data_IF_821300374564
#
_entry.id   IF_821300374564
#
_cell.length_a   1.000
_cell.length_b   1.000
_cell.length_c   1.000
_cell.angle_alpha   90.00
_cell.angle_beta   90.00
_cell.angle_gamma   90.00
#
_symmetry.space_group_name_H-M   'P 1'
#
loop_
_entity.id
_entity.type
_entity.pdbx_description
1 polymer ?
#
# COMPACT_ATOMS: atom_id res chain seq x y z
N UNK A 1 -10.39 -39.52 -18.70
CA UNK A 1 -10.31 -37.87 -18.99
C UNK A 1 -8.59 -37.82 -19.36
N UNK A 2 -8.89 -37.90 -21.12
CA UNK A 2 -9.69 -37.43 -22.28
C UNK A 2 -9.61 -36.15 -22.08
N UNK A 3 -9.59 -35.36 -23.63
CA UNK A 3 -9.11 -36.15 -25.20
C UNK A 3 -9.33 -34.75 -26.07
N UNK A 4 -8.92 -34.53 -27.26
CA UNK A 4 -8.61 -35.30 -28.18
C UNK A 4 -7.25 -35.13 -29.54
N UNK A 5 -7.06 -35.49 -30.92
CA UNK A 5 -6.73 -34.68 -31.62
C UNK A 5 -5.04 -34.50 -31.72
N UNK A 6 -4.21 -34.81 -32.54
CA UNK A 6 -4.67 -35.52 -34.00
C UNK A 6 -5.08 -34.52 -35.28
N UNK A 7 -4.58 -35.10 -36.09
CA UNK A 7 -3.58 -35.87 -37.11
C UNK A 7 -2.72 -35.02 -38.13
N UNK A 8 -1.64 -35.43 -38.88
CA UNK A 8 -2.13 -37.50 -40.03
C UNK A 8 -0.33 -36.72 -40.33
N UNK A 9 0.12 -38.03 -41.09
CA UNK A 9 0.08 -38.72 -41.96
C UNK A 9 0.52 -38.40 -43.36
N UNK A 10 0.24 -38.67 -44.21
CA UNK A 10 1.29 -40.30 -44.83
C UNK A 10 1.96 -40.23 -45.82
N UNK A 11 2.78 -41.17 -46.61
CA UNK A 11 3.77 -42.51 -46.11
C UNK A 11 4.72 -41.98 -47.32
N UNK A 12 5.69 -43.58 -47.73
CA UNK A 12 5.89 -44.89 -46.78
C UNK A 12 7.34 -45.25 -47.24
N UNK A 13 7.20 -46.47 -47.14
CA UNK A 13 8.76 -46.95 -48.13
C UNK A 13 8.44 -48.10 -48.99
N UNK A 14 9.09 -49.07 -49.87
CA UNK A 14 9.05 -50.59 -50.12
C UNK A 14 10.44 -50.80 -51.11
N UNK A 15 11.17 -51.69 -51.39
CA UNK A 15 12.34 -52.04 -52.69
C UNK A 15 12.06 -53.13 -53.36
N UNK A 16 12.65 -52.95 -54.41
CA UNK A 16 13.30 -54.53 -55.51
C UNK A 16 13.10 -54.71 -56.40
N UNK A 17 14.05 -55.07 -57.72
CA UNK A 17 14.20 -56.03 -58.18
C UNK A 17 15.79 -55.82 -59.28
N UNK A 18 16.19 -56.93 -59.37
CA UNK A 18 16.93 -57.30 -59.90
C UNK A 18 17.84 -56.86 -61.17
N UNK A 19 19.30 -57.00 -61.75
CA UNK A 19 20.31 -56.63 -62.67
C UNK A 19 19.77 -57.13 -63.87
N UNK A 20 19.52 -56.38 -65.38
CA UNK A 20 20.55 -57.14 -66.27
C UNK A 20 21.70 -56.13 -67.13
N UNK A 21 22.30 -56.82 -67.81
CA UNK A 21 23.24 -56.09 -68.54
C UNK A 21 22.90 -55.35 -69.97
N UNK A 22 24.21 -54.51 -70.25
CA UNK A 22 24.82 -55.24 -71.75
C UNK A 22 25.99 -53.53 -72.03
N UNK A 23 26.65 -54.39 -72.56
CA UNK A 23 27.96 -53.66 -73.75
C UNK A 23 28.39 -52.42 -73.78
N UNK A 24 29.68 -52.20 -74.65
CA UNK A 24 30.23 -51.07 -74.84
C UNK A 24 30.28 -50.17 -76.45
N UNK A 25 30.14 -48.59 -76.10
CA UNK A 25 30.25 -48.32 -77.17
C UNK A 25 30.75 -46.73 -76.96
N UNK A 26 31.69 -45.65 -77.98
CA UNK A 26 32.51 -45.14 -77.21
C UNK A 26 32.84 -43.84 -78.19
N UNK A 27 34.00 -43.10 -77.54
CA UNK A 27 34.10 -41.53 -77.88
C UNK A 27 33.11 -40.61 -77.81
N UNK A 28 33.50 -39.36 -76.82
CA UNK A 28 34.59 -38.34 -77.22
C UNK A 28 35.41 -37.75 -75.85
N UNK A 29 36.18 -37.11 -76.17
CA UNK A 29 36.46 -35.28 -74.95
C UNK A 29 35.53 -34.54 -75.29
N UNK A 30 35.22 -33.60 -74.88
CA UNK A 30 36.43 -32.52 -73.87
C UNK A 30 35.68 -31.72 -73.07
N UNK A 31 36.26 -31.38 -72.14
CA UNK A 31 36.37 -30.35 -71.30
C UNK A 31 34.82 -29.81 -71.06
N UNK A 32 34.79 -29.78 -69.22
CA UNK A 32 34.21 -28.78 -68.31
C UNK A 32 35.20 -28.77 -67.32
N UNK A 33 36.17 -28.00 -66.57
CA UNK A 33 36.52 -27.38 -65.36
C UNK A 33 35.39 -26.74 -65.12
N UNK A 34 34.85 -26.84 -63.73
CA UNK A 34 34.10 -26.30 -63.29
C UNK A 34 33.06 -27.08 -61.93
N UNK A 35 34.33 -28.11 -61.45
CA UNK A 35 33.79 -28.59 -60.05
C UNK A 35 34.56 -28.42 -58.81
N UNK A 36 34.32 -27.56 -57.68
CA UNK A 36 34.89 -27.48 -56.62
C UNK A 36 35.58 -29.02 -56.20
N UNK A 37 36.54 -29.42 -56.13
CA UNK A 37 36.86 -30.69 -55.62
C UNK A 37 36.13 -31.05 -54.60
N UNK A 38 35.45 -32.06 -54.23
CA UNK A 38 34.24 -32.11 -53.07
C UNK A 38 35.59 -32.58 -52.01
N UNK A 39 35.22 -32.22 -50.90
CA UNK A 39 36.16 -32.13 -49.66
C UNK A 39 36.46 -33.57 -49.04
N UNK A 40 37.01 -34.49 -49.72
CA UNK A 40 37.10 -35.74 -49.62
C UNK A 40 38.04 -35.26 -47.82
N UNK A 41 37.31 -35.99 -46.95
CA UNK A 41 36.91 -35.58 -45.87
C UNK A 41 37.82 -36.99 -45.26
N UNK A 42 39.00 -37.16 -44.97
CA UNK A 42 39.46 -38.47 -44.06
C UNK A 42 38.82 -39.32 -43.24
N UNK A 43 38.61 -40.11 -43.25
CA UNK A 43 37.24 -40.94 -42.51
C UNK A 43 38.38 -40.78 -41.41
N UNK A 44 39.63 -40.66 -41.15
CA UNK A 44 40.33 -40.35 -39.65
C UNK A 44 40.08 -38.86 -39.15
N UNK A 45 39.77 -37.92 -39.86
CA UNK A 45 39.53 -36.67 -39.24
C UNK A 45 37.89 -36.75 -38.97
N UNK A 46 36.86 -37.54 -39.73
CA UNK A 46 35.79 -37.60 -39.10
C UNK A 46 35.47 -38.07 -38.17
N UNK A 47 36.22 -39.49 -37.54
CA UNK A 47 36.27 -40.18 -36.35
C UNK A 47 37.07 -38.69 -35.72
N UNK A 48 37.96 -38.19 -35.60
CA UNK A 48 38.54 -37.31 -34.30
C UNK A 48 37.73 -36.46 -34.23
N UNK A 49 36.89 -35.95 -34.69
CA UNK A 49 35.85 -34.54 -34.94
C UNK A 49 34.14 -35.49 -33.89
N UNK A 50 34.38 -36.24 -34.46
CA UNK A 50 33.18 -37.40 -33.51
C UNK A 50 33.75 -37.35 -31.87
N UNK A 51 35.25 -38.44 -32.02
CA UNK A 51 35.48 -38.13 -30.78
C UNK A 51 35.78 -36.89 -29.92
N UNK A 52 35.97 -35.63 -30.51
CA UNK A 52 36.28 -34.31 -29.95
C UNK A 52 34.21 -33.76 -29.69
N UNK A 53 33.20 -34.31 -30.29
CA UNK A 53 32.29 -34.02 -29.67
C UNK A 53 31.52 -34.85 -28.41
N UNK A 54 32.10 -35.97 -28.59
CA UNK A 54 31.86 -37.20 -27.64
C UNK A 54 32.45 -36.93 -26.19
N UNK A 55 33.37 -36.31 -26.64
CA UNK A 55 34.29 -35.42 -25.25
C UNK A 55 33.63 -34.57 -24.26
N UNK A 56 33.04 -33.55 -25.77
CA UNK A 56 32.58 -32.21 -25.35
C UNK A 56 31.27 -32.06 -25.18
N UNK A 57 30.41 -32.99 -25.48
CA UNK A 57 28.92 -33.65 -24.80
C UNK A 57 29.31 -33.49 -23.27
N UNK A 58 30.27 -35.29 -23.05
CA UNK A 58 30.50 -35.39 -21.88
C UNK A 58 30.73 -34.58 -20.59
N UNK A 59 31.45 -33.21 -21.23
CA UNK A 59 31.94 -32.50 -20.77
C UNK A 59 30.95 -31.29 -20.21
N UNK A 60 29.98 -31.34 -21.31
CA UNK A 60 29.18 -30.53 -20.94
C UNK A 60 27.73 -31.06 -19.64
N UNK A 61 27.73 -32.24 -20.04
CA UNK A 61 26.79 -33.33 -18.97
C UNK A 61 27.65 -33.28 -17.56
N UNK A 62 28.39 -33.16 -17.54
CA UNK A 62 29.93 -33.46 -16.11
C UNK A 62 29.27 -31.56 -15.54
N UNK A 63 29.34 -31.00 -16.57
CA UNK A 63 29.03 -29.53 -15.96
C UNK A 63 28.14 -28.86 -15.78
N UNK A 64 26.48 -29.28 -16.42
CA UNK A 64 25.53 -29.48 -15.97
C UNK A 64 24.96 -30.12 -14.44
N UNK A 65 25.40 -31.13 -14.56
CA UNK A 65 25.55 -32.28 -12.83
C UNK A 65 25.99 -31.29 -12.21
N UNK A 66 27.95 -31.09 -11.94
CA UNK A 66 28.22 -29.94 -10.96
C UNK A 66 27.72 -28.79 -10.70
N UNK A 67 26.51 -28.19 -11.98
CA UNK A 67 25.81 -26.78 -11.67
C UNK A 67 24.39 -27.16 -10.74
N UNK A 68 24.18 -28.17 -11.15
CA UNK A 68 23.04 -28.31 -10.08
C UNK A 68 23.31 -29.22 -8.57
N UNK A 69 24.22 -29.96 -8.56
CA UNK A 69 24.82 -30.16 -6.88
C UNK A 69 25.37 -28.95 -6.42
N UNK A 70 26.11 -27.54 -7.02
CA UNK A 70 26.48 -26.35 -6.88
C UNK A 70 25.02 -25.48 -6.06
N UNK A 71 23.97 -25.70 -6.85
CA UNK A 71 22.96 -25.12 -6.71
C UNK A 71 21.92 -25.55 -5.15
N UNK A 72 22.11 -27.35 -5.02
CA UNK A 72 21.27 -27.41 -3.93
C UNK A 72 22.16 -27.80 -2.74
N UNK A 73 23.72 -27.37 -2.52
CA UNK A 73 24.09 -26.94 -1.66
C UNK A 73 23.96 -25.34 -0.85
N UNK A 74 24.16 -24.61 -2.44
CA UNK A 74 23.64 -22.76 -1.95
C UNK A 74 21.99 -23.29 -0.87
N UNK A 75 21.44 -23.57 -1.12
CA UNK A 75 19.99 -23.79 -1.43
C UNK A 75 19.72 -24.37 0.53
N UNK A 76 20.90 -25.19 0.70
CA UNK A 76 20.69 -25.89 1.38
C UNK A 76 21.49 -24.92 2.82
N UNK A 77 22.14 -24.05 2.43
CA UNK A 77 23.37 -23.24 3.04
C UNK A 77 22.73 -21.83 3.50
N UNK A 78 21.52 -21.58 2.29
CA UNK A 78 20.49 -20.63 2.48
C UNK A 78 19.49 -20.84 3.63
N UNK A 79 18.88 -22.26 3.57
CA UNK A 79 17.71 -22.79 4.08
C UNK A 79 18.24 -23.26 5.66
N UNK A 80 19.55 -23.28 6.31
CA UNK A 80 20.28 -23.50 7.22
C UNK A 80 20.57 -22.11 7.93
N UNK A 81 21.05 -20.90 7.68
CA UNK A 81 21.24 -19.99 7.88
C UNK A 81 19.95 -18.98 8.01
N UNK A 82 18.51 -19.32 7.39
CA UNK A 82 17.23 -19.21 7.73
C UNK A 82 16.73 -19.93 9.03
N UNK A 83 17.30 -21.44 9.10
CA UNK A 83 16.59 -21.71 10.64
C UNK A 83 17.40 -20.66 12.01
N UNK A 84 18.42 -20.81 11.57
CA UNK A 84 19.25 -20.10 12.68
C UNK A 84 19.15 -18.40 12.89
N UNK A 85 18.50 -18.01 11.88
CA UNK A 85 18.02 -16.41 12.00
C UNK A 85 16.55 -16.46 11.87
N UNK A 86 15.72 -17.22 12.18
CA UNK A 86 14.73 -17.85 12.45
C UNK A 86 14.84 -18.10 14.42
N UNK A 87 15.12 -18.68 14.58
CA UNK A 87 15.30 -19.14 15.67
C UNK A 87 15.58 -18.42 16.98
N UNK A 88 15.74 -18.84 18.38
CA UNK A 88 15.50 -18.33 19.52
C UNK A 88 16.91 -17.07 19.21
N UNK A 89 18.06 -17.79 18.84
CA UNK A 89 19.42 -16.56 19.09
C UNK A 89 19.69 -15.44 17.62
N UNK A 90 18.46 -15.75 16.90
CA UNK A 90 18.51 -14.74 15.45
C UNK A 90 17.50 -13.92 16.07
N UNK A 91 16.85 -13.52 14.70
CA UNK A 91 16.12 -12.42 15.22
C UNK A 91 14.29 -13.11 15.51
N UNK A 92 14.03 -14.45 15.85
CA UNK A 92 13.24 -15.16 15.97
C UNK A 92 12.64 -14.30 17.90
N UNK A 93 13.55 -13.70 18.59
CA UNK A 93 13.40 -13.49 19.71
C UNK A 93 12.77 -11.81 19.63
N UNK A 94 13.02 -10.98 19.07
CA UNK A 94 12.91 -9.67 18.66
C UNK A 94 11.38 -10.07 17.68
N UNK A 95 11.43 -10.39 16.73
CA UNK A 95 10.17 -10.90 16.36
C UNK A 95 8.98 -11.29 17.32
N UNK A 96 9.15 -11.94 18.19
CA UNK A 96 8.63 -12.13 19.42
C UNK A 96 8.04 -11.18 20.48
N UNK A 97 9.06 -9.83 20.67
CA UNK A 97 8.87 -8.63 21.36
C UNK A 97 7.87 -7.70 20.65
N UNK A 98 8.60 -7.76 19.31
CA UNK A 98 7.45 -7.09 18.36
C UNK A 98 5.96 -6.94 18.45
N UNK A 99 5.76 -8.88 18.65
CA UNK A 99 4.33 -9.20 18.29
C UNK A 99 3.83 -8.88 19.90
N UNK A 100 4.86 -8.52 20.67
CA UNK A 100 4.04 -9.09 22.18
C UNK A 100 3.29 -7.15 22.14
N UNK A 101 4.94 -6.21 21.86
CA UNK A 101 4.52 -4.78 22.17
C UNK A 101 3.27 -4.00 20.96
N UNK A 102 3.42 -5.05 19.40
CA UNK A 102 1.74 -4.52 19.05
C UNK A 102 0.62 -5.52 19.67
N UNK A 103 0.62 -6.33 19.99
CA UNK A 103 -0.89 -6.98 21.21
C UNK A 103 -1.08 -5.78 22.46
N UNK A 104 0.10 -5.45 22.49
CA UNK A 104 0.26 -4.60 23.89
C UNK A 104 -0.66 -2.98 23.32
N UNK A 105 0.18 -2.86 22.49
CA UNK A 105 -0.62 -1.83 21.45
C UNK A 105 -2.05 -1.58 20.55
N UNK A 106 -2.41 -2.57 20.15
CA UNK A 106 -3.78 -2.98 20.11
C UNK A 106 -4.46 -2.77 21.42
N UNK A 107 -4.34 -3.48 22.25
CA UNK A 107 -5.24 -3.89 23.72
C UNK A 107 -5.47 -2.23 23.74
N UNK A 108 -4.17 -1.20 23.54
CA UNK A 108 -4.67 0.16 24.47
C UNK A 108 -5.17 0.96 23.49
N UNK A 109 -4.76 0.63 21.82
CA UNK A 109 -6.18 1.67 20.63
C UNK A 109 -7.30 0.84 21.18
N UNK A 110 -8.05 -0.54 21.36
CA UNK A 110 -9.13 -0.91 21.85
C UNK A 110 -9.68 0.01 23.00
N UNK A 111 -8.94 0.51 24.18
CA UNK A 111 -9.60 1.44 24.73
C UNK A 111 -9.71 2.77 24.62
N UNK A 112 -9.38 3.46 23.56
CA UNK A 112 -9.62 4.34 23.08
C UNK A 112 -10.54 4.56 22.13
N UNK A 113 -11.04 2.79 21.52
CA UNK A 113 -12.12 3.28 20.17
C UNK A 113 -13.15 2.81 21.10
N UNK A 114 -13.00 2.20 22.19
CA UNK A 114 -14.67 2.25 23.00
C UNK A 114 -14.40 3.81 24.04
N UNK A 115 -13.51 4.12 24.46
CA UNK A 115 -14.00 5.67 24.53
C UNK A 115 -14.46 6.81 23.35
N UNK A 116 -13.81 6.85 22.07
CA UNK A 116 -14.40 7.24 21.10
C UNK A 116 -14.62 6.61 20.06
N UNK A 117 -16.17 6.07 20.05
CA UNK A 117 -16.46 4.94 18.74
C UNK A 117 -17.18 5.90 17.59
N UNK A 118 -16.14 5.55 16.61
CA UNK A 118 -16.43 5.77 15.17
C UNK A 118 -17.57 5.68 14.63
N UNK A 119 -18.82 5.77 14.75
CA UNK A 119 -19.81 4.89 14.18
C UNK A 119 -20.45 5.63 12.79
N UNK A 120 -20.86 4.86 11.30
CA UNK A 120 -21.45 5.86 10.89
C UNK A 120 -22.84 5.82 10.95
N UNK A 121 -23.47 6.47 10.81
CA UNK A 121 -25.12 6.91 11.04
C UNK A 121 -26.03 6.16 10.39
N UNK A 122 -26.59 4.91 11.03
CA UNK A 122 -27.49 4.66 9.68
C UNK A 122 -28.96 4.95 9.95
N UNK A 123 -29.47 5.00 8.52
CA UNK A 123 -30.62 6.11 8.35
C UNK A 123 -31.66 6.05 8.94
N UNK A 124 -32.05 5.04 9.94
CA UNK A 124 -33.19 5.03 11.06
C UNK A 124 -33.11 6.37 11.77
N UNK A 125 -32.14 6.62 12.48
CA UNK A 125 -32.46 7.29 14.05
C UNK A 125 -33.26 8.86 12.97
N UNK A 126 -33.13 9.31 12.07
CA UNK A 126 -33.93 10.34 11.72
C UNK A 126 -35.32 9.93 11.28
N UNK A 127 -36.23 9.73 11.54
CA UNK A 127 -37.66 8.89 10.83
C UNK A 127 -38.52 9.34 12.22
N UNK A 128 -38.15 9.59 13.27
CA UNK A 128 -39.09 9.56 14.22
C UNK A 128 -39.63 10.95 14.68
N UNK A 129 -39.25 11.90 13.79
CA UNK A 129 -39.78 13.05 14.20
C UNK A 129 -40.15 14.22 13.07
N UNK A 130 -40.51 13.73 11.92
CA UNK A 130 -41.87 14.15 11.17
C UNK A 130 -42.88 13.31 10.99
N UNK A 131 -43.61 12.95 10.86
CA UNK A 131 -45.12 12.41 11.08
C UNK A 131 -45.77 14.24 10.24
N UNK A 132 -46.87 13.52 9.51
CA UNK A 132 -47.88 14.88 9.22
C UNK A 132 -47.33 15.02 7.62
N UNK A 133 -47.93 14.58 6.76
CA UNK A 133 -47.24 15.02 5.22
C UNK A 133 -47.38 14.41 3.93
N UNK A 134 -48.87 14.18 3.44
CA UNK A 134 -49.48 12.80 2.45
C UNK A 134 -48.71 13.26 0.79
N UNK A 135 -48.50 12.81 0.07
CA UNK A 135 -48.72 12.58 -1.24
C UNK A 135 -47.54 12.27 -2.21
N UNK A 136 -47.94 11.44 -2.93
CA UNK A 136 -47.07 10.90 -4.15
C UNK A 136 -46.16 10.26 -5.00
N UNK A 137 -45.74 9.44 -5.65
CA UNK A 137 -44.83 8.73 -6.10
C UNK A 137 -44.33 8.95 -7.46
N UNK A 138 -43.44 9.15 -7.81
CA UNK A 138 -43.07 8.75 -9.72
C UNK A 138 -41.75 8.48 -9.84
N UNK A 139 -41.54 7.22 -10.50
CA UNK A 139 -40.56 6.56 -11.02
C UNK A 139 -39.30 7.95 -12.07
N UNK A 140 -38.15 7.70 -11.95
CA UNK A 140 -37.57 6.56 -12.85
C UNK A 140 -35.86 7.22 -12.65
N UNK A 141 -35.00 6.05 -13.40
CA UNK A 141 -33.92 5.56 -12.49
C UNK A 141 -32.16 5.79 -12.97
N UNK A 142 -31.26 5.37 -12.54
CA UNK A 142 -30.18 5.38 -13.08
C UNK A 142 -29.19 6.37 -12.81
N UNK A 143 -28.34 7.06 -12.01
CA UNK A 143 -27.19 7.63 -11.73
C UNK A 143 -26.81 6.76 -11.27
N UNK A 144 -24.98 6.66 -11.59
CA UNK A 144 -24.23 5.79 -10.68
C UNK A 144 -23.72 6.19 -9.31
N UNK A 145 -24.35 5.60 -8.33
CA UNK A 145 -23.86 6.29 -6.78
C UNK A 145 -22.20 6.34 -6.61
N UNK A 146 -22.01 6.87 -6.51
CA UNK A 146 -20.38 6.98 -5.73
C UNK A 146 -20.90 6.75 -4.49
N UNK A 147 -19.55 5.80 -3.85
CA UNK A 147 -19.69 5.31 -2.21
C UNK A 147 -20.24 7.08 -1.41
N UNK A 148 -21.02 7.05 -1.46
CA UNK A 148 -21.53 7.94 -0.23
C UNK A 148 -21.14 7.16 1.26
N UNK A 149 -20.51 7.74 2.03
CA UNK A 149 -20.04 8.01 2.65
C UNK A 149 -20.95 7.85 4.17
N UNK A 150 -21.39 7.43 4.50
CA UNK A 150 -22.44 7.46 5.73
C UNK A 150 -22.14 8.37 6.62
N UNK A 151 -22.72 9.81 7.24
CA UNK A 151 -21.97 10.62 7.71
C UNK A 151 -21.86 9.96 9.21
N UNK A 152 -19.90 9.89 9.68
CA UNK A 152 -19.64 9.47 10.62
C UNK A 152 -19.88 10.07 12.16
N UNK A 153 -19.87 9.69 13.37
CA UNK A 153 -20.19 10.30 14.73
C UNK A 153 -19.00 9.97 15.60
N UNK A 154 -18.76 10.49 16.49
CA UNK A 154 -18.44 10.16 17.59
C UNK A 154 -18.98 10.62 18.69
N UNK A 155 -19.29 9.73 19.49
CA UNK A 155 -20.19 9.96 20.62
C UNK A 155 -21.92 10.46 20.73
N UNK A 156 -22.14 10.11 18.88
CA UNK A 156 -23.62 10.32 18.90
C UNK A 156 -23.42 11.54 18.36
N UNK A 157 -22.62 12.25 18.07
CA UNK A 157 -22.08 13.86 17.55
C UNK A 157 -21.33 13.94 16.02
N UNK A 158 -22.03 14.47 15.36
CA UNK A 158 -21.14 14.72 13.72
C UNK A 158 -20.73 15.74 13.86
N UNK A 159 -19.83 15.75 12.92
CA UNK A 159 -18.96 16.93 12.59
C UNK A 159 -19.78 17.37 11.28
N UNK A 160 -20.28 18.34 11.63
CA UNK A 160 -20.78 19.48 10.73
C UNK A 160 -19.50 19.88 9.76
N UNK A 161 -19.88 19.40 8.39
CA UNK A 161 -18.97 20.23 7.46
C UNK A 161 -18.73 21.78 7.16
N UNK A 162 -18.07 22.27 7.55
CA UNK A 162 -18.06 23.73 7.63
C UNK A 162 -18.68 24.46 6.69
N UNK A 163 -19.79 25.04 7.69
CA UNK A 163 -21.10 25.82 6.56
C UNK A 163 -20.70 27.22 5.86
N UNK A 164 -19.86 27.49 4.65
CA UNK A 164 -19.23 28.84 4.53
C UNK A 164 -19.91 29.41 3.23
N UNK A 165 -21.64 28.54 3.11
CA UNK A 165 -22.30 29.30 2.43
C UNK A 165 -24.26 29.21 3.09
N UNK A 166 -24.10 28.96 4.71
CA UNK A 166 -25.46 28.84 5.22
C UNK A 166 -25.78 29.82 6.54
N UNK A 167 -26.69 30.76 6.30
CA UNK A 167 -27.03 31.64 7.31
C UNK A 167 -27.82 31.07 8.33
N UNK A 168 -27.57 30.80 9.30
CA UNK A 168 -28.94 30.14 10.53
C UNK A 168 -28.91 30.28 11.75
N UNK A 169 -28.42 31.67 11.90
CA UNK A 169 -27.84 32.41 13.45
C UNK A 169 -28.60 31.70 14.49
N UNK A 170 -29.77 30.97 14.59
CA UNK A 170 -30.36 30.27 15.69
C UNK A 170 -29.96 28.73 16.00
N UNK A 171 -29.29 28.18 15.43
CA UNK A 171 -29.04 26.87 14.81
C UNK A 171 -27.39 26.96 14.93
N UNK A 172 -26.56 27.69 14.46
CA UNK A 172 -25.26 27.75 14.40
C UNK A 172 -24.35 27.56 15.35
N UNK A 173 -25.02 28.50 16.70
CA UNK A 173 -24.18 27.97 18.16
C UNK A 173 -23.88 26.66 18.73
N UNK A 174 -25.10 25.77 18.02
CA UNK A 174 -25.69 24.62 19.02
C UNK A 174 -24.53 23.64 18.25
N UNK A 175 -24.40 23.87 16.71
CA UNK A 175 -23.74 22.76 16.14
C UNK A 175 -21.78 23.19 16.04
N UNK A 176 -21.69 24.88 16.05
CA UNK A 176 -20.32 25.05 16.50
C UNK A 176 -19.97 24.12 17.95
N UNK A 177 -20.29 23.93 18.73
CA UNK A 177 -19.68 23.63 19.95
C UNK A 177 -20.33 21.97 19.76
N UNK A 178 -21.35 21.48 19.17
CA UNK A 178 -20.93 20.07 18.91
C UNK A 178 -19.63 19.61 18.25
N UNK A 179 -19.27 20.65 16.95
CA UNK A 179 -18.44 20.17 15.98
C UNK A 179 -16.93 20.18 16.84
N UNK A 180 -17.13 21.42 17.56
CA UNK A 180 -15.71 21.59 18.38
C UNK A 180 -15.65 20.67 19.43
N UNK A 181 -16.31 20.23 20.12
CA UNK A 181 -16.54 18.91 21.18
C UNK A 181 -16.12 17.33 20.37
N UNK A 182 -16.22 17.67 18.72
CA UNK A 182 -15.95 16.45 18.06
C UNK A 182 -14.54 16.29 17.68
N UNK A 183 -13.99 17.56 17.56
CA UNK A 183 -12.98 17.50 17.52
C UNK A 183 -11.46 18.00 18.54
N UNK A 184 -12.23 18.49 19.86
CA UNK A 184 -11.53 17.89 20.75
C UNK A 184 -11.48 16.23 21.13
N UNK A 185 -12.57 15.41 20.60
CA UNK A 185 -12.69 13.91 20.95
C UNK A 185 -11.20 13.57 19.72
N UNK A 186 -11.33 14.11 18.64
CA UNK A 186 -10.43 13.35 17.37
C UNK A 186 -9.01 13.64 18.07
N UNK A 187 -9.16 14.80 18.88
CA UNK A 187 -7.60 15.38 19.14
C UNK A 187 -7.46 14.22 20.36
N UNK A 188 -7.62 14.13 21.16
CA UNK A 188 -7.38 13.40 22.26
C UNK A 188 -7.39 11.63 21.67
N UNK A 189 -7.76 11.36 20.85
CA UNK A 189 -8.18 10.09 20.83
C UNK A 189 -6.81 10.09 19.43
N UNK A 190 -6.05 11.01 18.34
CA UNK A 190 -5.51 11.02 18.19
C UNK A 190 -3.65 11.38 19.31
N UNK A 191 -3.70 11.74 20.12
CA UNK A 191 -2.79 12.07 20.72
C UNK A 191 -2.15 10.64 21.52
N UNK A 192 -3.27 9.66 22.06
CA UNK A 192 -3.20 8.84 22.91
C UNK A 192 -2.60 7.44 21.65
N UNK A 193 -3.22 7.55 20.74
CA UNK A 193 -2.48 6.92 19.65
C UNK A 193 -1.41 7.12 19.31
N UNK A 194 -1.10 8.52 18.88
CA UNK A 194 0.42 8.56 18.89
C UNK A 194 1.08 8.03 19.87
N UNK A 195 0.87 8.56 21.16
CA UNK A 195 1.64 7.94 22.27
C UNK A 195 1.66 6.71 22.57
N UNK A 196 0.72 6.03 22.18
CA UNK A 196 0.97 4.88 22.23
C UNK A 196 1.76 3.84 20.90
N UNK A 197 2.08 4.48 20.00
CA UNK A 197 2.77 4.32 18.51
C UNK A 197 3.62 4.31 19.62
N UNK A 198 4.22 5.05 19.86
CA UNK A 198 6.06 5.68 20.01
C UNK A 198 6.58 6.83 18.89
N UNK A 199 5.22 7.47 18.22
CA UNK A 199 4.95 8.46 17.58
C UNK A 199 4.74 10.04 17.46
N UNK A 200 5.90 10.83 17.46
CA UNK A 200 5.70 12.30 17.78
C UNK A 200 4.80 13.04 16.64
N UNK A 201 3.74 13.68 17.27
CA UNK A 201 2.85 14.42 16.19
C UNK A 201 4.00 15.60 15.79
N UNK A 202 3.35 15.70 14.27
CA UNK A 202 4.07 17.05 14.10
C UNK A 202 3.05 18.52 14.46
N UNK A 203 2.27 18.45 14.63
CA UNK A 203 1.44 19.44 15.15
C UNK A 203 0.82 19.57 16.71
N UNK A 204 1.64 19.73 17.83
CA UNK A 204 1.22 19.43 19.29
C UNK A 204 -0.28 19.90 19.49
N UNK A 205 -0.69 18.99 19.98
CA UNK A 205 -2.01 19.57 20.86
C UNK A 205 -2.10 19.88 22.04
N UNK A 206 -3.05 21.36 22.11
CA UNK A 206 -2.95 21.46 23.29
C UNK A 206 -5.29 20.92 24.10
N UNK A 207 -5.11 20.46 24.74
CA UNK A 207 -6.16 19.70 24.31
C UNK A 207 -7.16 20.54 25.50
N UNK A 208 -8.28 20.75 25.48
CA UNK A 208 -8.79 21.67 26.09
C UNK A 208 -10.38 21.13 25.73
N UNK A 209 -10.87 20.48 25.49
CA UNK A 209 -11.99 19.64 25.40
C UNK A 209 -12.71 20.22 24.08
N UNK A 210 -13.87 20.61 24.09
CA UNK A 210 -14.55 21.70 22.74
C UNK A 210 -13.80 23.23 22.82
N UNK A 211 -12.86 23.30 23.86
CA UNK A 211 -11.80 24.49 23.25
C UNK A 211 -9.97 24.05 23.43
N UNK A 212 -10.01 22.93 22.76
CA UNK A 212 -8.21 22.94 22.02
C UNK A 212 -7.85 23.48 20.96
N UNK A 213 -6.83 23.19 20.99
CA UNK A 213 -5.89 24.13 20.55
C UNK A 213 -4.85 23.24 19.20
N UNK A 214 -4.11 23.80 18.50
CA UNK A 214 -3.36 22.88 17.82
C UNK A 214 -1.77 23.91 17.18
N UNK A 215 -0.96 23.51 17.68
CA UNK A 215 0.36 24.23 17.13
C UNK A 215 0.97 24.33 15.87
N UNK A 216 1.61 25.13 15.09
CA UNK A 216 2.53 25.35 13.93
C UNK A 216 3.43 25.85 14.39
N UNK A 217 4.86 25.06 13.75
CA UNK A 217 6.25 25.63 14.20
C UNK A 217 6.66 26.09 12.84
N UNK A 218 5.42 26.07 11.48
CA UNK A 218 6.05 27.01 10.50
C UNK A 218 6.38 28.44 10.98
N UNK A 219 7.90 29.15 10.28
CA UNK A 219 7.92 30.68 10.73
C UNK A 219 6.95 31.65 9.86
N UNK A 220 6.01 31.58 11.47
CA UNK A 220 4.54 33.21 11.25
C UNK A 220 5.45 34.06 10.21
N UNK A 221 4.56 34.55 9.23
CA UNK A 221 4.93 36.37 8.79
C UNK A 221 4.36 37.32 9.53
N UNK A 222 3.20 37.06 10.38
CA UNK A 222 1.96 37.59 11.03
C UNK A 222 2.01 37.98 12.15
N UNK A 223 2.52 38.26 13.01
CA UNK A 223 2.30 39.34 13.91
C UNK A 223 3.46 40.02 14.66
N UNK A 224 3.57 40.98 14.41
CA UNK A 224 4.95 42.40 14.79
C UNK A 224 3.77 43.52 15.35
N UNK A 225 2.99 42.83 16.79
CA UNK A 225 2.32 43.68 17.41
C UNK A 225 3.57 44.64 18.45
N UNK A 226 3.85 45.51 17.94
CA UNK A 226 4.59 46.35 19.35
C UNK A 226 5.42 46.12 20.58
N UNK A 227 6.87 45.40 20.01
CA UNK A 227 6.99 45.44 21.31
C UNK A 227 9.04 46.09 20.39
N UNK A 228 9.17 47.31 20.99
CA UNK A 228 10.33 47.75 19.85
C UNK A 228 12.10 47.26 20.36
N UNK A 229 12.28 45.82 20.69
CA UNK A 229 13.67 45.60 21.23
C UNK A 229 14.24 44.20 20.50
N UNK A 230 13.75 43.35 19.95
CA UNK A 230 14.04 41.77 19.38
C UNK A 230 14.84 41.69 17.99
N UNK A 231 16.21 41.55 18.09
CA UNK A 231 17.38 41.32 17.03
C UNK A 231 17.20 40.00 16.22
N UNK A 232 16.99 39.67 15.47
CA UNK A 232 16.09 39.05 14.84
C UNK A 232 17.41 37.66 14.87
N UNK A 233 18.38 38.14 15.43
CA UNK A 233 19.65 36.97 14.52
C UNK A 233 19.92 35.93 16.59
N UNK A 234 19.13 36.19 17.57
CA UNK A 234 18.97 35.01 18.11
C UNK A 234 17.58 34.98 19.10
N UNK A 235 16.52 35.39 18.39
CA UNK A 235 15.27 34.80 18.10
C UNK A 235 14.51 33.14 17.83
N UNK A 236 15.67 32.50 16.97
CA UNK A 236 15.30 31.03 16.63
C UNK A 236 15.12 30.01 17.49
N UNK A 237 15.51 30.66 18.57
CA UNK A 237 15.20 29.20 19.53
C UNK A 237 13.80 29.34 20.56
N UNK A 238 13.43 30.43 20.93
CA UNK A 238 11.78 31.06 21.34
C UNK A 238 11.29 31.64 20.85
N UNK A 239 10.58 31.24 19.74
CA UNK A 239 9.34 31.98 19.16
C UNK A 239 8.36 30.53 19.54
N UNK A 240 7.44 31.53 19.73
CA UNK A 240 6.51 30.52 20.66
C UNK A 240 5.37 30.30 19.27
N UNK A 241 5.38 28.87 19.44
CA UNK A 241 4.28 28.31 18.34
C UNK A 241 3.16 28.91 17.59
N UNK A 242 2.74 28.82 16.70
CA UNK A 242 1.33 29.80 16.62
C UNK A 242 0.22 28.52 16.92
N UNK A 243 -0.80 29.34 17.68
CA UNK A 243 -2.17 28.79 18.92
C UNK A 243 -2.82 29.00 17.22
N UNK A 244 -3.50 27.22 16.96
CA UNK A 244 -4.94 27.77 15.87
C UNK A 244 -6.17 26.92 16.79
N UNK A 245 -6.91 27.79 16.98
CA UNK A 245 -8.23 26.45 17.34
C UNK A 245 -9.10 25.90 16.65
N UNK A 246 -9.38 24.54 17.38
CA UNK A 246 -9.97 23.21 16.74
C UNK A 246 -11.64 23.68 16.90
N UNK A 247 -12.15 24.86 17.01
CA UNK A 247 -13.26 25.42 17.30
C UNK A 247 -13.30 26.86 16.22
N UNK A 248 -14.76 26.45 16.60
CA UNK A 248 -14.96 28.03 15.56
C UNK A 248 -15.53 29.50 16.80
N UNK A 249 -14.61 30.21 16.64
CA UNK A 249 -14.56 31.67 17.55
C UNK A 249 -14.52 32.88 16.60
N UNK A 250 -16.22 33.14 16.41
CA UNK A 250 -16.33 34.40 16.03
C UNK A 250 -16.34 34.54 14.31
N UNK A 251 -15.81 34.86 13.59
CA UNK A 251 -15.65 35.16 11.94
C UNK A 251 -14.33 34.52 11.77
N UNK A 252 -13.14 34.18 12.70
CA UNK A 252 -12.05 32.95 12.30
C UNK A 252 -12.53 31.80 11.92
N UNK A 253 -13.16 32.00 11.08
CA UNK A 253 -13.94 30.42 10.17
C UNK A 253 -12.79 29.53 9.66
N UNK A 254 -10.99 30.57 9.57
CA UNK A 254 -10.18 30.49 8.48
C UNK A 254 -9.58 29.65 9.43
N UNK A 255 -9.10 30.19 10.02
CA UNK A 255 -8.07 30.18 11.48
C UNK A 255 -8.29 28.16 12.02
N UNK A 256 -9.77 28.34 12.03
CA UNK A 256 -10.81 27.07 12.48
C UNK A 256 -10.48 25.59 11.40
N UNK A 257 -10.52 26.45 10.28
CA UNK A 257 -10.40 25.42 9.17
C UNK A 257 -8.87 24.94 8.70
N UNK A 258 -7.90 26.11 9.01
CA UNK A 258 -6.93 25.91 9.04
C UNK A 258 -6.03 24.32 10.06
N UNK A 259 -6.66 24.91 11.51
CA UNK A 259 -6.69 23.56 12.46
C UNK A 259 -6.87 22.67 11.99
N UNK A 260 -8.15 22.19 11.59
CA UNK A 260 -8.69 21.12 11.11
C UNK A 260 -7.86 20.94 10.10
N UNK A 261 -7.30 20.88 9.17
CA UNK A 261 -6.48 20.79 8.23
C UNK A 261 -4.96 19.88 8.92
N UNK A 262 -4.74 20.35 9.95
CA UNK A 262 -3.48 20.31 10.26
C UNK A 262 -4.23 18.70 11.62
N UNK A 263 -4.72 18.58 12.07
CA UNK A 263 -5.22 17.24 12.72
C UNK A 263 -5.12 16.45 11.77
N UNK A 264 -5.58 16.87 10.49
CA UNK A 264 -6.03 15.25 9.49
C UNK A 264 -4.61 15.62 9.16
N UNK A 265 -3.43 16.12 9.46
CA UNK A 265 -2.14 16.08 9.02
C UNK A 265 -1.66 15.10 9.93
N UNK A 266 -1.70 15.36 10.91
CA UNK A 266 -1.55 13.94 11.90
C UNK A 266 -2.08 13.03 12.27
N UNK A 267 -3.26 12.93 11.88
CA UNK A 267 -3.85 11.51 11.60
C UNK A 267 -3.24 10.62 10.31
N UNK A 268 -3.06 11.70 9.15
CA UNK A 268 -2.48 11.21 7.99
C UNK A 268 -0.83 10.42 8.46
N UNK A 269 0.00 11.30 8.90
CA UNK A 269 1.48 10.70 9.57
C UNK A 269 0.93 9.31 10.21
N UNK A 270 0.20 8.94 11.35
CA UNK A 270 -0.05 7.82 11.93
C UNK A 270 -0.65 6.66 10.73
N UNK A 271 -1.56 7.13 9.99
CA UNK A 271 -1.62 6.35 8.83
C UNK A 271 -0.40 5.67 8.16
N UNK A 272 0.13 6.69 7.91
CA UNK A 272 1.10 6.37 6.79
C UNK A 272 2.51 5.63 7.95
N UNK A 273 2.55 6.11 9.24
CA UNK A 273 3.50 5.12 10.09
C UNK A 273 3.14 3.35 9.96
N UNK A 274 1.31 3.07 10.16
CA UNK A 274 1.63 1.51 9.72
C UNK A 274 0.99 1.13 8.18
N UNK A 275 1.52 1.96 7.67
CA UNK A 275 1.63 1.55 6.21
C UNK A 275 0.69 1.73 5.42
N UNK A 276 -0.65 2.52 5.89
CA UNK A 276 -1.64 2.98 4.90
C UNK A 276 -1.69 4.41 4.62
N UNK A 277 -3.07 4.64 3.25
CA UNK A 277 -2.79 5.68 2.64
C UNK A 277 -3.88 6.55 3.47
N UNK A 278 -4.16 7.74 3.77
CA UNK A 278 -5.50 8.53 4.14
C UNK A 278 -6.38 8.69 3.13
N UNK A 279 -7.24 8.74 3.30
CA UNK A 279 -8.78 9.06 2.85
C UNK A 279 -8.54 10.09 2.29
N UNK A 280 -7.94 11.88 2.87
CA UNK A 280 -7.72 12.98 2.03
C UNK A 280 -7.61 13.47 3.47
N UNK A 281 -7.47 15.37 3.10
CA UNK A 281 -7.51 16.16 3.82
C UNK A 281 -8.82 16.96 4.50
N UNK A 282 -9.94 16.21 3.63
CA UNK A 282 -11.34 16.49 4.67
C UNK A 282 -11.96 15.16 5.22
N UNK A 283 -11.13 14.47 5.56
CA UNK A 283 -11.54 13.50 6.20
C UNK A 283 -10.97 12.42 7.27
N UNK A 284 -11.05 13.61 8.28
CA UNK A 284 -10.84 13.54 9.93
C UNK A 284 -11.83 12.53 10.64
N UNK A 285 -12.78 12.12 10.25
CA UNK A 285 -13.62 11.26 11.54
C UNK A 285 -12.96 9.72 10.51
N UNK A 286 -13.26 9.33 9.37
CA UNK A 286 -12.82 8.41 8.63
C UNK A 286 -11.21 7.69 8.35
N UNK A 287 -10.71 8.85 8.61
CA UNK A 287 -9.08 8.87 8.98
C UNK A 287 -8.72 8.10 10.12
N UNK A 288 -9.77 8.92 11.18
CA UNK A 288 -9.12 8.22 12.69
C UNK A 288 -10.19 6.56 12.79
N UNK A 289 -11.07 6.57 11.96
CA UNK A 289 -11.77 5.72 12.03
C UNK A 289 -11.18 4.08 11.46
N UNK A 290 -10.36 4.91 10.19
CA UNK A 290 -9.54 3.68 9.49
C UNK A 290 -8.37 3.61 10.12
N UNK A 291 -7.68 4.35 11.26
CA UNK A 291 -6.36 4.25 11.83
C UNK A 291 -6.75 3.57 13.10
N UNK A 292 -7.65 3.45 13.38
CA UNK A 292 -8.50 2.46 15.04
C UNK A 292 -8.82 0.93 14.37
N UNK A 293 -9.52 1.47 12.39
CA UNK A 293 -9.69 -0.17 12.14
C UNK A 293 -8.39 -1.30 11.91
N UNK A 294 -7.12 -0.88 11.35
CA UNK A 294 -6.10 -1.40 11.04
C UNK A 294 -5.25 -2.16 12.41
N UNK A 295 -5.12 -1.05 13.25
CA UNK A 295 -4.40 -1.24 14.32
C UNK A 295 -5.36 -2.54 15.45
N UNK A 296 -6.74 -2.31 14.83
CA UNK A 296 -7.37 -3.44 15.18
C UNK A 296 -7.74 -4.98 14.81
N UNK A 297 -6.50 -4.76 13.62
CA UNK A 297 -6.69 -5.78 12.60
C UNK A 297 -5.92 -6.97 13.26
N UNK A 298 -6.12 -8.09 13.23
CA UNK A 298 -4.82 -9.34 13.27
C UNK A 298 -3.55 -8.95 12.21
N UNK A 299 -4.15 -8.45 11.15
CA UNK A 299 -2.94 -8.26 10.24
C UNK A 299 -1.74 -7.03 11.01
N UNK A 300 -2.19 -6.20 11.77
CA UNK A 300 -1.31 -5.36 12.46
C UNK A 300 0.06 -5.84 13.35
N UNK A 301 -0.61 -7.02 13.81
CA UNK A 301 0.03 -7.87 14.86
C UNK A 301 1.29 -8.42 13.86
N UNK A 302 0.87 -8.65 13.04
CA UNK A 302 1.90 -9.81 12.40
C UNK A 302 2.69 -8.89 11.19
N UNK A 303 2.16 -7.70 10.73
CA UNK A 303 3.71 -6.50 10.30
C UNK A 303 5.12 -6.64 10.83
#
# INVERSE_FOLDING_TARGET
MDSNRASSEQDLSVAGSMAAGSELGPLTLEGIEGVETPKIVDWEDLQQELARLWSLSAALKKAKERKESLAQKLESIIEEANKLLSGRRGHGHLRNLQKMLRTRQQYMVNQVAALYPVKGLDEQTYREKHNSGDYIASCSPNVSKSPQLSPLTILGLQLTTLPLKKMSFFSDKKEFQSSASVLGYVAHAALLIASYLDVPLRYPLRLGGSRSYIHDYAPSVESISSDLSANPILTGMNAKPTEFPLFLEGQDTTRAAYAIFLLNKDLEQLLNYIGAESLGPRHVLANLKELMRIIQSQEYIDM
#
